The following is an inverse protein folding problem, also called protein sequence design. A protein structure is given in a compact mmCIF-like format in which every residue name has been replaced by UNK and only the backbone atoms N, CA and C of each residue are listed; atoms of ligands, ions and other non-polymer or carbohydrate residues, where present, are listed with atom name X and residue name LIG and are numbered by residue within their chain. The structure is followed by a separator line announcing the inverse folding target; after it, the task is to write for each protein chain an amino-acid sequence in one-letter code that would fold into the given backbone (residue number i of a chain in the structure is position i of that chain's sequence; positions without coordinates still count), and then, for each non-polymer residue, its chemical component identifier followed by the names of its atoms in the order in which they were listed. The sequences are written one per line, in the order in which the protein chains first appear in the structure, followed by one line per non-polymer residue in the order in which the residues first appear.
data_IF_550569167554
#
_entry.id   IF_550569167554
#
_cell.length_a   1.000
_cell.length_b   1.000
_cell.length_c   1.000
_cell.angle_alpha   90.00
_cell.angle_beta   90.00
_cell.angle_gamma   90.00
#
_symmetry.space_group_name_H-M   'P 1'
#
loop_
_entity.id
_entity.type
_entity.pdbx_description
1 polymer ?
#
# COMPACT_ATOMS: atom_id res chain seq x y z
N UNK A 1 -7.62 2.86 9.93
CA UNK A 1 -8.15 4.46 9.49
C UNK A 1 -9.23 4.57 8.81
N UNK A 2 -9.90 5.17 8.31
CA UNK A 2 -11.17 5.11 7.13
C UNK A 2 -10.37 5.35 6.39
N UNK A 3 -11.14 4.49 5.14
CA UNK A 3 -10.60 4.97 3.34
C UNK A 3 -11.13 6.37 2.87
N UNK A 4 -9.69 6.47 2.17
CA UNK A 4 -10.48 7.82 1.49
C UNK A 4 -10.47 7.63 -0.39
N UNK A 5 -10.26 8.41 -0.79
CA UNK A 5 -10.57 8.67 -2.45
C UNK A 5 -8.95 7.60 -2.75
N UNK A 6 -7.83 7.82 -2.61
CA UNK A 6 -6.57 6.89 -2.46
C UNK A 6 -6.10 6.83 -1.64
N UNK A 7 -5.97 5.73 -0.41
CA UNK A 7 -4.99 5.69 0.46
C UNK A 7 -3.48 4.96 -0.41
N UNK A 8 -2.85 5.46 0.84
CA UNK A 8 -1.33 5.15 -0.20
C UNK A 8 -0.23 5.24 0.95
N UNK A 9 0.07 4.11 0.97
CA UNK A 9 2.03 3.61 1.91
C UNK A 9 3.19 3.42 1.37
N UNK A 10 4.03 3.54 1.95
CA UNK A 10 5.47 3.43 1.65
C UNK A 10 6.36 3.45 2.53
N UNK A 11 7.01 2.61 2.61
CA UNK A 11 7.92 2.13 3.61
C UNK A 11 9.30 3.45 3.60
N UNK A 12 9.20 3.94 2.75
CA UNK A 12 10.17 4.75 2.34
C UNK A 12 9.68 5.94 3.22
N UNK A 13 10.47 6.85 4.62
CA UNK A 13 10.18 8.06 4.97
C UNK A 13 10.25 9.04 4.24
N UNK A 14 11.73 9.60 3.60
CA UNK A 14 11.81 10.49 2.78
C UNK A 14 10.75 10.36 1.66
N UNK A 15 10.16 9.62 1.11
CA UNK A 15 8.96 9.70 0.01
C UNK A 15 7.81 10.21 0.69
N UNK A 16 7.43 9.83 1.62
CA UNK A 16 6.36 10.14 2.48
C UNK A 16 6.46 11.47 3.03
N UNK A 17 7.78 12.01 3.23
CA UNK A 17 7.53 13.49 4.25
C UNK A 17 7.83 14.59 3.29
N UNK A 18 7.23 14.34 2.10
CA UNK A 18 7.01 15.23 1.07
C UNK A 18 5.47 16.13 0.81
N UNK A 19 4.77 15.66 1.81
CA UNK A 19 3.50 15.90 2.06
C UNK A 19 3.56 16.86 3.12
N UNK A 20 2.85 18.03 3.25
CA UNK A 20 2.41 19.16 4.14
C UNK A 20 1.39 18.33 4.82
N UNK A 21 1.37 17.93 6.24
CA UNK A 21 0.94 17.19 6.79
C UNK A 21 1.89 16.23 8.03
N UNK A 22 1.14 15.76 8.90
CA UNK A 22 1.50 14.76 9.92
C UNK A 22 2.32 12.98 9.00
N UNK A 23 3.43 13.20 9.68
CA UNK A 23 3.98 11.66 9.01
C UNK A 23 3.99 10.82 9.89
N UNK A 24 3.37 9.69 10.05
CA UNK A 24 2.95 8.49 10.98
C UNK A 24 3.77 7.73 10.04
N UNK A 25 4.98 6.35 10.70
CA UNK A 25 4.70 5.35 10.95
C UNK A 25 4.50 4.10 11.19
N UNK A 26 3.81 3.53 10.92
CA UNK A 26 3.25 2.63 11.00
C UNK A 26 3.42 1.08 11.09
N UNK A 27 3.53 0.18 12.11
CA UNK A 27 4.00 -1.19 12.58
C UNK A 27 2.61 -2.25 12.37
N UNK A 28 3.06 -3.17 11.31
CA UNK A 28 1.57 -3.47 11.27
C UNK A 28 2.28 -5.27 11.97
N UNK A 29 1.47 -6.37 11.72
CA UNK A 29 2.13 -8.30 11.94
C UNK A 29 2.77 -8.61 11.28
N UNK A 30 3.77 -9.12 11.42
CA UNK A 30 4.66 -9.90 10.26
C UNK A 30 3.24 -10.60 9.24
N UNK A 31 3.93 -10.79 8.21
CA UNK A 31 3.00 -11.31 6.75
C UNK A 31 1.81 -10.98 5.91
N UNK A 32 1.44 -9.47 7.25
CA UNK A 32 0.51 -8.43 6.60
C UNK A 32 0.64 -8.21 4.78
N UNK A 33 2.01 -7.58 4.53
CA UNK A 33 2.19 -7.98 3.00
C UNK A 33 1.86 -9.05 1.94
N UNK A 34 2.71 -10.31 2.37
CA UNK A 34 2.14 -11.36 1.91
C UNK A 34 0.68 -11.52 1.39
N UNK A 35 -0.41 -10.92 2.98
CA UNK A 35 -1.80 -11.16 2.18
C UNK A 35 -2.35 -10.00 1.83
N UNK A 36 -1.52 -9.22 1.76
CA UNK A 36 -2.16 -7.94 0.88
C UNK A 36 -1.50 -7.95 -0.57
N UNK A 37 -0.30 -8.90 -0.97
CA UNK A 37 0.26 -9.53 -2.41
C UNK A 37 -1.06 -10.58 -2.72
N UNK A 38 -1.51 -11.48 -2.58
CA UNK A 38 -2.55 -12.51 -2.40
C UNK A 38 -3.83 -11.83 -3.47
N UNK A 39 -4.27 -10.31 -2.64
CA UNK A 39 -5.24 -9.39 -3.72
C UNK A 39 -4.58 -8.34 -4.64
N UNK A 40 -3.51 -8.63 -4.74
CA UNK A 40 -2.53 -7.62 -5.50
C UNK A 40 -2.39 -7.46 -6.99
N UNK A 41 -2.41 -6.11 -7.47
CA UNK A 41 -2.09 -5.76 -8.62
C UNK A 41 -0.92 -4.79 -8.62
N UNK A 42 0.20 -5.24 -9.86
CA UNK A 42 1.15 -4.79 -10.21
C UNK A 42 0.94 -3.13 -11.17
N UNK A 43 0.86 -2.11 -10.53
CA UNK A 43 -0.04 -0.89 -11.04
C UNK A 43 0.89 -0.21 -12.77
N UNK A 44 2.23 -0.68 -12.48
CA UNK A 44 2.95 -0.62 -13.47
C UNK A 44 3.87 -1.19 -14.40
N UNK A 45 4.69 -1.39 -15.34
CA UNK A 45 5.78 -1.96 -15.67
C UNK A 45 7.01 -2.47 -14.18
N UNK A 46 7.12 -1.55 -13.96
CA UNK A 46 8.75 -1.49 -12.83
C UNK A 46 8.11 -2.35 -11.61
N UNK A 47 6.95 -2.57 -11.14
CA UNK A 47 6.02 -3.41 -10.25
C UNK A 47 5.79 -4.92 -10.58
N UNK A 48 5.35 -4.82 -12.02
CA UNK A 48 4.92 -6.50 -12.60
C UNK A 48 6.62 -7.03 -12.72
N UNK A 49 7.89 -6.17 -12.69
CA UNK A 49 9.42 -6.78 -13.16
C UNK A 49 9.75 -7.42 -11.31
N UNK A 50 9.42 -6.50 -10.19
CA UNK A 50 9.35 -6.99 -9.03
C UNK A 50 8.38 -8.18 -9.01
N UNK A 51 7.12 -8.40 -9.06
CA UNK A 51 6.01 -9.32 -9.51
C UNK A 51 5.88 -10.09 -10.75
N UNK A 52 6.42 -10.58 -11.22
CA UNK A 52 6.12 -11.38 -12.64
C UNK A 52 4.73 -11.93 -12.50
N UNK A 53 4.38 -12.53 -11.41
CA UNK A 53 3.63 -13.78 -11.14
C UNK A 53 1.93 -12.78 -11.26
N UNK A 54 1.95 -11.57 -10.52
CA UNK A 54 1.13 -10.63 -10.37
C UNK A 54 0.29 -9.98 -11.37
N UNK A 55 -1.27 -9.91 -10.92
CA UNK A 55 -2.04 -9.31 -11.85
C UNK A 55 -1.77 -7.97 -12.50
N UNK A 56 -1.96 -7.49 -13.64
CA UNK A 56 -1.55 -6.39 -14.53
C UNK A 56 -2.66 -5.59 -14.82
N UNK A 57 -3.64 -6.55 -14.32
CA UNK A 57 -5.53 -5.72 -14.70
C UNK A 57 -5.77 -4.66 -13.61
N UNK A 58 -6.09 -3.11 -15.15
CA UNK A 58 -6.35 -1.58 -14.46
C UNK A 58 -7.74 -1.39 -14.42
N UNK A 59 -9.08 -2.41 -14.26
CA UNK A 59 -10.38 -2.91 -14.12
C UNK A 59 -10.56 -1.66 -12.59
N UNK A 60 -11.90 -2.07 -12.37
CA UNK A 60 -12.31 -1.81 -10.99
C UNK A 60 -11.65 -2.26 -9.70
N UNK A 61 -10.42 -1.72 -9.01
CA UNK A 61 -10.49 -2.66 -7.85
C UNK A 61 -9.45 -2.38 -6.92
N UNK A 62 -10.54 -0.52 -6.82
CA UNK A 62 -10.22 -0.32 -5.12
C UNK A 62 -11.24 -1.02 -3.91
N UNK A 63 -12.46 -1.91 -4.56
CA UNK A 63 -13.24 -2.42 -3.56
C UNK A 63 -12.42 -3.90 -3.39
N UNK A 64 -11.84 -4.38 -3.53
CA UNK A 64 -11.30 -5.60 -3.91
C UNK A 64 -10.16 -6.18 -3.99
N UNK A 65 -8.75 -5.21 -4.32
CA UNK A 65 -7.77 -5.24 -4.58
C UNK A 65 -6.58 -4.15 -3.87
N UNK A 66 -5.55 -4.45 -3.34
CA UNK A 66 -4.30 -3.59 -3.40
C UNK A 66 -3.64 -2.95 -4.51
N UNK A 67 -3.34 -2.33 -4.94
CA UNK A 67 -1.95 -1.81 -6.25
C UNK A 67 -1.15 -1.73 -5.40
N UNK A 68 0.35 -2.57 -6.19
CA UNK A 68 2.05 -2.28 -6.06
C UNK A 68 2.18 -1.25 -7.06
N UNK A 69 2.59 -0.21 -6.63
CA UNK A 69 3.34 0.51 -7.76
C UNK A 69 4.98 1.06 -7.13
N UNK A 70 5.70 0.85 -8.64
CA UNK A 70 7.28 1.70 -8.23
C UNK A 70 6.73 3.32 -8.63
N UNK A 71 7.37 3.82 -7.51
CA UNK A 71 7.08 5.56 -7.75
C UNK A 71 8.33 5.89 -6.84
N UNK A 72 9.10 7.38 -7.88
CA UNK A 72 10.34 7.57 -6.64
C UNK A 72 11.12 6.54 -6.68
N UNK A 73 11.69 5.94 -7.42
CA UNK A 73 12.60 4.93 -6.93
C UNK A 73 12.35 3.44 -5.69
N UNK A 74 10.59 3.31 -5.18
CA UNK A 74 10.28 2.84 -4.12
C UNK A 74 9.00 2.06 -4.79
N UNK A 75 8.36 1.20 -4.11
CA UNK A 75 7.48 0.15 -3.87
C UNK A 75 6.42 1.06 -3.48
N UNK A 76 5.09 1.69 -3.89
CA UNK A 76 4.06 1.93 -3.00
C UNK A 76 3.11 0.96 -3.01
N UNK A 77 2.32 0.63 -2.23
CA UNK A 77 0.92 -0.21 -1.76
C UNK A 77 -0.20 0.77 -1.85
N UNK A 78 -1.37 0.83 -2.48
CA UNK A 78 -2.40 1.78 -2.87
C UNK A 78 -3.36 0.74 -1.97
N UNK A 79 -4.10 0.81 -0.71
CA UNK A 79 -5.08 -0.16 -0.02
C UNK A 79 -6.49 0.27 -0.67
N UNK A 80 -6.74 0.88 -1.48
CA UNK A 80 -8.14 1.09 -1.72
C UNK A 80 -8.62 1.68 -1.07
N UNK A 81 -9.87 1.25 -1.08
CA UNK A 81 -11.81 1.60 0.17
C UNK A 81 -12.38 0.52 0.39
N UNK A 82 -11.72 -1.01 0.23
CA UNK A 82 -12.44 -2.33 0.45
C UNK A 82 -11.01 -2.99 1.51
N UNK A 83 -11.19 -4.37 0.74
CA UNK A 83 -10.41 -5.39 1.30
C UNK A 83 -9.16 -5.48 1.81
N UNK A 84 -8.17 -4.35 0.70
CA UNK A 84 -6.71 -3.76 1.20
C UNK A 84 -6.40 -3.18 2.45
N UNK A 85 -7.25 -1.90 2.67
CA UNK A 85 -7.49 -1.27 4.16
C UNK A 85 -7.94 -1.98 5.22
N UNK A 86 -8.95 -2.88 5.06
CA UNK A 86 -9.24 -3.54 6.11
C UNK A 86 -8.72 -4.73 6.76
N UNK A 87 -7.51 -5.34 6.01
CA UNK A 87 -6.47 -5.89 6.00
C UNK A 87 -5.45 -5.34 6.80
N UNK A 88 -4.46 -4.24 5.67
CA UNK A 88 -3.87 -3.29 6.66
C UNK A 88 -4.32 -2.81 8.19
N UNK A 89 -5.65 -2.38 7.99
CA UNK A 89 -6.00 -1.85 9.81
C UNK A 89 -6.39 -3.40 10.68
N UNK A 90 -6.68 -3.97 10.61
CA UNK A 90 -6.85 -5.78 11.49
C UNK A 90 -5.24 -5.83 11.48
N UNK A 91 -4.00 -5.42 11.09
CA UNK A 91 -2.90 -5.96 11.60
C UNK A 91 -1.97 -4.77 12.40
N UNK A 92 -2.66 -3.69 12.20
CA UNK A 92 -2.12 -2.35 13.14
C UNK A 92 -1.68 -2.95 14.24
N UNK A 93 -0.36 -2.83 14.91
CA UNK A 93 0.16 -3.00 15.94
C UNK A 93 0.76 -2.05 17.07
N UNK A 94 1.68 -1.34 16.14
CA UNK A 94 1.82 0.07 16.78
C UNK A 94 1.68 1.50 15.55
N UNK A 95 1.91 2.52 16.00
CA UNK A 95 2.04 3.80 15.28
C UNK A 95 2.31 5.20 15.60
N UNK A 96 3.04 5.68 15.38
CA UNK A 96 4.11 7.06 15.89
C UNK A 96 4.43 7.66 15.31
N UNK A 97 4.06 9.02 15.62
CA UNK A 97 4.16 10.23 14.29
C UNK A 97 5.95 10.42 14.70
N UNK A 98 6.42 10.68 13.22
CA UNK A 98 7.60 10.91 13.19
C UNK A 98 7.94 12.37 12.55
N UNK A 99 7.15 12.73 11.68
CA UNK A 99 7.32 14.48 10.62
C UNK A 99 5.73 15.01 11.49
#
# INVERSE_FOLDING_TARGET
MPPTTETSISPVLGYSSKYNGVTVKIVVKQGTFSKLQEIGIAANSAAAKVFPTMSIKTGKWMKTNTRFKVEGGQMTTQLGQGRGIEIFNENIVHFEKVK
#
